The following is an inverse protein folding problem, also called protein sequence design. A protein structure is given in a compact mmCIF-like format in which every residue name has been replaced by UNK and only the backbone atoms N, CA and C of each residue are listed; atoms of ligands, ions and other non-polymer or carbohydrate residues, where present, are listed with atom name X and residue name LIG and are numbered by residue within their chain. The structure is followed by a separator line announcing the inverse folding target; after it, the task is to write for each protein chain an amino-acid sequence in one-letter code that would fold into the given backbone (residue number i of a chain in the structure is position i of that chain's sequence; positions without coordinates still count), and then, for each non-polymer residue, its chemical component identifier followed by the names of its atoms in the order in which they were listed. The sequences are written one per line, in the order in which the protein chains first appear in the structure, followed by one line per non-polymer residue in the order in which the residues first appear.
data_IF_108212041060
#
_entry.id   IF_108212041060
#
_cell.length_a   1.000
_cell.length_b   1.000
_cell.length_c   1.000
_cell.angle_alpha   90.00
_cell.angle_beta   90.00
_cell.angle_gamma   90.00
#
_symmetry.space_group_name_H-M   'P 1'
#
loop_
_entity.id
_entity.type
_entity.pdbx_description
1 polymer ?
#
# COMPACT_ATOMS: atom_id res chain seq x y z
N UNK A 1 -38.18 18.43 -23.12
CA UNK A 1 -38.23 18.87 -21.33
C UNK A 1 -37.10 17.33 -20.92
N UNK A 2 -38.01 16.25 -21.39
CA UNK A 2 -37.20 14.83 -20.54
C UNK A 2 -35.75 14.54 -21.32
N UNK A 3 -35.46 15.21 -22.27
CA UNK A 3 -33.96 14.75 -22.45
C UNK A 3 -32.84 15.66 -22.27
N UNK A 4 -33.39 16.53 -21.36
CA UNK A 4 -32.06 17.71 -20.73
C UNK A 4 -32.05 17.21 -19.00
N UNK A 5 -33.01 16.11 -18.71
CA UNK A 5 -32.99 15.67 -17.60
C UNK A 5 -32.28 14.29 -17.48
N UNK A 6 -32.67 13.70 -18.71
CA UNK A 6 -31.44 12.68 -18.76
C UNK A 6 -30.32 12.66 -19.03
N UNK A 7 -29.49 14.07 -19.47
CA UNK A 7 -28.28 14.55 -19.90
C UNK A 7 -27.56 14.71 -18.83
N UNK A 8 -28.83 15.50 -17.89
CA UNK A 8 -27.92 16.01 -16.39
C UNK A 8 -27.34 14.60 -15.95
N UNK A 9 -28.56 14.06 -16.12
CA UNK A 9 -27.99 11.96 -14.97
C UNK A 9 -26.88 11.74 -15.80
N UNK A 10 -27.43 11.65 -17.10
CA UNK A 10 -26.18 10.68 -17.50
C UNK A 10 -24.77 11.38 -17.02
N UNK A 11 -24.41 12.97 -17.17
CA UNK A 11 -22.85 13.49 -16.96
C UNK A 11 -22.93 13.20 -15.59
N UNK A 12 -23.64 13.26 -14.11
CA UNK A 12 -23.14 13.36 -13.00
C UNK A 12 -23.13 12.05 -12.59
N UNK A 13 -23.51 10.76 -13.71
CA UNK A 13 -23.07 9.39 -13.59
C UNK A 13 -21.88 9.02 -14.20
N UNK A 14 -21.28 10.36 -15.03
CA UNK A 14 -20.05 9.80 -15.70
C UNK A 14 -18.85 10.75 -14.54
N UNK A 15 -19.31 11.74 -14.07
CA UNK A 15 -18.51 12.83 -13.06
C UNK A 15 -18.28 11.56 -11.92
N UNK A 16 -19.11 10.99 -11.21
CA UNK A 16 -19.22 10.27 -10.17
C UNK A 16 -18.17 8.67 -10.66
N UNK A 17 -18.05 8.65 -11.76
CA UNK A 17 -17.54 7.36 -12.53
C UNK A 17 -15.70 7.49 -12.98
N UNK A 18 -15.77 9.20 -13.07
CA UNK A 18 -14.32 9.74 -13.16
C UNK A 18 -13.59 9.86 -11.88
N UNK A 19 -14.57 10.04 -11.05
CA UNK A 19 -14.12 10.67 -9.83
C UNK A 19 -13.78 9.29 -8.89
N UNK A 20 -14.59 8.68 -8.86
CA UNK A 20 -14.67 6.95 -8.21
C UNK A 20 -12.38 6.41 -9.40
N UNK A 21 -12.69 7.01 -10.14
CA UNK A 21 -11.74 5.96 -11.09
C UNK A 21 -9.91 6.57 -10.58
N UNK A 22 -10.27 7.77 -10.20
CA UNK A 22 -9.25 8.54 -9.77
C UNK A 22 -8.63 8.40 -8.31
N UNK A 23 -9.77 8.29 -7.62
CA UNK A 23 -9.43 8.05 -6.18
C UNK A 23 -9.16 6.32 -5.75
N UNK A 24 -9.35 5.59 -6.89
CA UNK A 24 -9.26 4.01 -6.93
C UNK A 24 -7.70 4.40 -7.24
N UNK A 25 -7.19 4.49 -8.26
CA UNK A 25 -5.88 4.91 -9.08
C UNK A 25 -4.99 5.81 -7.59
N UNK A 26 -5.40 6.41 -7.22
CA UNK A 26 -5.04 6.95 -5.78
C UNK A 26 -4.70 5.77 -4.44
N UNK A 27 -5.33 5.35 -4.04
CA UNK A 27 -5.34 4.51 -3.51
C UNK A 27 -4.33 3.06 -3.91
N UNK A 28 -4.51 2.87 -4.87
CA UNK A 28 -3.85 1.75 -5.42
C UNK A 28 -2.09 2.28 -5.63
N UNK A 29 -1.63 3.63 -6.09
CA UNK A 29 -0.36 4.49 -5.93
C UNK A 29 -0.45 3.79 -4.35
N UNK A 30 -1.18 4.80 -3.38
CA UNK A 30 -0.63 4.89 -1.96
C UNK A 30 -0.37 3.34 -1.14
N UNK A 31 -1.20 2.24 -1.73
CA UNK A 31 -0.87 0.85 -1.31
C UNK A 31 0.38 0.25 -2.14
N UNK A 32 0.51 0.64 -3.00
CA UNK A 32 2.20 0.23 -4.19
C UNK A 32 3.34 0.92 -2.90
N UNK A 33 3.14 2.16 -2.20
CA UNK A 33 4.47 2.80 -1.48
C UNK A 33 4.26 2.66 -0.27
N UNK A 34 3.09 2.06 0.01
CA UNK A 34 2.92 1.50 1.62
C UNK A 34 4.10 0.09 1.87
N UNK A 35 4.66 -0.10 3.23
CA UNK A 35 5.41 -1.42 3.54
C UNK A 35 4.56 -2.32 4.45
N UNK A 36 3.60 -2.31 4.31
CA UNK A 36 2.36 -3.10 4.44
C UNK A 36 1.77 -4.19 3.69
N UNK A 37 2.96 -4.72 2.39
CA UNK A 37 2.22 -5.62 1.62
C UNK A 37 2.51 -7.00 2.48
N UNK A 38 3.38 -6.79 3.67
CA UNK A 38 3.75 -8.55 4.58
C UNK A 38 4.18 -8.27 5.78
N UNK A 39 3.06 -8.90 6.87
CA UNK A 39 3.58 -8.16 7.85
C UNK A 39 3.85 -9.62 9.01
N UNK A 40 5.13 -9.48 9.41
CA UNK A 40 5.61 -10.50 10.52
C UNK A 40 5.63 -9.60 11.81
N UNK A 41 5.27 -10.90 12.94
CA UNK A 41 5.44 -10.32 14.43
C UNK A 41 6.93 -11.55 15.07
N UNK A 42 7.48 -11.16 15.66
CA UNK A 42 8.05 -12.21 16.17
C UNK A 42 8.47 -11.61 18.14
N UNK A 43 8.01 -12.10 18.61
CA UNK A 43 8.21 -12.22 20.28
C UNK A 43 8.75 -12.67 20.70
N UNK A 44 9.92 -12.47 21.57
CA UNK A 44 11.25 -13.48 21.99
C UNK A 44 11.74 -12.94 23.47
N UNK A 45 11.30 -13.49 24.59
CA UNK A 45 12.11 -12.51 26.14
C UNK A 45 11.16 -11.35 26.08
N UNK A 46 10.27 -11.08 25.91
CA UNK A 46 9.72 -9.47 26.49
C UNK A 46 10.26 -8.37 25.53
N UNK A 47 10.60 -9.10 24.59
CA UNK A 47 11.04 -7.80 23.23
C UNK A 47 10.05 -8.67 22.02
N UNK A 48 9.23 -7.48 21.48
CA UNK A 48 8.54 -7.25 20.53
C UNK A 48 9.07 -6.99 19.30
N UNK A 49 9.55 -7.52 18.45
CA UNK A 49 9.27 -7.22 16.94
C UNK A 49 8.50 -7.46 15.85
N UNK A 50 8.46 -5.89 15.67
CA UNK A 50 7.23 -6.13 14.01
C UNK A 50 8.39 -5.83 12.49
N UNK A 51 8.02 -6.62 11.66
CA UNK A 51 8.51 -6.82 10.52
C UNK A 51 7.71 -5.93 9.14
N UNK A 52 7.79 -5.23 8.70
CA UNK A 52 6.87 -4.83 7.71
C UNK A 52 7.32 -4.46 6.64
N UNK A 53 6.78 -5.58 5.18
CA UNK A 53 7.42 -5.43 3.87
C UNK A 53 6.89 -4.79 3.00
N UNK A 54 7.58 -4.21 2.67
CA UNK A 54 6.83 -3.34 1.06
C UNK A 54 6.83 -4.01 -0.10
N UNK A 55 7.07 -3.46 -1.48
CA UNK A 55 6.98 -3.60 -2.64
C UNK A 55 8.92 -3.31 -2.60
N UNK A 56 9.15 -2.03 -2.06
CA UNK A 56 10.01 -1.05 -2.33
C UNK A 56 10.92 -0.94 -1.36
N UNK A 57 10.94 -1.69 0.06
CA UNK A 57 11.14 -0.99 1.40
C UNK A 57 10.52 -1.78 2.16
N UNK A 58 11.56 -2.26 3.41
CA UNK A 58 11.32 -3.34 4.69
C UNK A 58 11.26 -2.08 5.79
N UNK A 59 10.81 -2.20 6.72
CA UNK A 59 10.78 -1.69 8.03
C UNK A 59 10.49 -2.69 9.26
N UNK A 60 11.34 -2.39 10.24
CA UNK A 60 11.38 -3.16 11.60
C UNK A 60 11.37 -2.26 12.56
N UNK A 61 10.37 -2.85 13.44
CA UNK A 61 10.07 -2.04 14.76
C UNK A 61 10.15 -3.19 16.03
N UNK A 62 11.20 -2.57 16.64
CA UNK A 62 11.62 -3.30 17.62
C UNK A 62 11.60 -2.67 18.96
N UNK A 63 10.76 -3.03 20.00
CA UNK A 63 10.19 -2.29 21.60
C UNK A 63 11.28 -2.04 22.15
N UNK A 64 12.53 -2.04 21.60
CA UNK A 64 13.91 -1.40 22.50
C UNK A 64 14.18 -0.76 21.54
N UNK A 65 14.78 -0.26 20.48
CA UNK A 65 15.32 0.25 19.58
C UNK A 65 14.72 0.90 18.23
N UNK A 66 13.04 1.21 18.51
CA UNK A 66 12.14 1.77 17.50
C UNK A 66 12.16 1.25 16.07
N UNK A 67 11.81 2.21 15.43
CA UNK A 67 11.64 1.73 14.19
C UNK A 67 12.52 2.08 13.01
N UNK A 68 13.08 1.06 12.26
CA UNK A 68 14.14 1.36 11.16
C UNK A 68 13.56 0.71 10.08
N UNK A 69 13.77 1.38 8.77
CA UNK A 69 13.21 1.22 7.64
C UNK A 69 14.19 1.32 6.28
N UNK A 70 14.74 0.25 5.15
CA UNK A 70 15.34 0.71 4.63
C UNK A 70 15.32 -0.20 2.85
N UNK A 71 15.27 1.12 2.27
CA UNK A 71 14.91 0.22 0.92
C UNK A 71 15.77 -0.85 0.28
N UNK A 72 14.94 -1.73 -0.34
CA UNK A 72 15.60 -2.88 -0.61
C UNK A 72 16.79 -2.12 -2.04
N UNK A 73 18.28 -2.55 -1.83
CA UNK A 73 19.24 -2.75 -3.06
C UNK A 73 18.83 -3.40 -3.86
N UNK A 74 18.79 -3.45 -5.37
CA UNK A 74 18.66 -4.25 -6.28
C UNK A 74 19.25 -5.63 -6.00
N UNK A 75 20.17 -5.92 -5.49
CA UNK A 75 21.12 -7.28 -5.19
C UNK A 75 20.28 -7.98 -4.09
N UNK A 76 18.76 -7.24 -3.34
CA UNK A 76 18.12 -8.05 -2.17
C UNK A 76 16.93 -8.22 -3.04
N UNK A 77 16.87 -8.18 -3.84
CA UNK A 77 15.48 -7.86 -4.27
C UNK A 77 15.36 -9.73 -5.34
N UNK A 78 16.55 -9.71 -5.94
CA UNK A 78 17.02 -10.97 -6.35
C UNK A 78 17.22 -12.26 -5.33
N UNK A 79 17.28 -11.72 -4.09
CA UNK A 79 17.34 -12.72 -3.08
C UNK A 79 15.98 -13.25 -1.94
N UNK A 80 15.23 -12.23 -2.24
CA UNK A 80 13.93 -12.66 -1.59
C UNK A 80 13.40 -13.72 -3.02
N UNK A 81 13.36 -13.79 -4.18
CA UNK A 81 12.63 -14.64 -4.71
C UNK A 81 13.38 -16.28 -4.86
N UNK A 82 14.12 -15.88 -4.20
CA UNK A 82 15.34 -17.71 -3.67
C UNK A 82 14.70 -18.13 -2.50
N UNK A 83 14.64 -17.55 -1.23
CA UNK A 83 13.81 -18.12 -0.38
C UNK A 83 12.35 -18.00 -0.49
N UNK A 84 11.69 -19.46 0.42
CA UNK A 84 10.23 -19.29 0.38
C UNK A 84 9.38 -18.55 1.39
#
# INVERSE_FOLDING_TARGET
MYSILCYREATIKRIIASGLSAATWLLFLFGVFLPFWSVYTYTSVGVSTGYYGGLWNYCERSSTIGTRCTTFAEADLARKSITP
#
